data_IF_552253976971
#
_entry.id   IF_552253976971
#
_cell.length_a   1.000
_cell.length_b   1.000
_cell.length_c   1.000
_cell.angle_alpha   90.00
_cell.angle_beta   90.00
_cell.angle_gamma   90.00
#
_symmetry.space_group_name_H-M   'P 1'
#
loop_
_entity.id
_entity.type
_entity.pdbx_description
1 polymer ?
#
# COMPACT_ATOMS: atom_id res chain seq x y z
N UNK A 1 7.63 66.03 33.77
CA UNK A 1 7.18 64.65 32.93
C UNK A 1 5.91 64.74 32.02
N UNK A 2 6.57 64.79 30.69
CA UNK A 2 5.56 64.53 29.56
C UNK A 2 5.53 62.96 29.33
N UNK A 3 4.12 62.89 29.37
CA UNK A 3 3.52 61.63 28.98
C UNK A 3 4.01 61.41 27.59
N UNK A 4 4.84 60.33 26.71
CA UNK A 4 4.52 60.41 25.61
C UNK A 4 3.21 59.64 25.03
N UNK A 5 2.65 60.53 24.74
CA UNK A 5 1.63 60.03 23.79
C UNK A 5 1.70 58.99 22.56
N UNK A 6 1.17 57.67 22.32
CA UNK A 6 1.34 56.53 21.58
C UNK A 6 1.24 56.86 20.23
N UNK A 7 2.41 57.10 19.39
CA UNK A 7 1.72 57.67 18.15
C UNK A 7 0.85 57.06 17.13
N UNK A 8 -0.25 57.73 17.05
CA UNK A 8 -1.25 56.89 16.03
C UNK A 8 -0.65 56.15 15.01
N UNK A 9 -1.28 55.44 14.41
CA UNK A 9 -0.89 54.15 13.43
C UNK A 9 -1.02 55.02 12.52
N UNK A 10 -0.46 55.57 10.84
CA UNK A 10 -0.77 56.18 9.98
C UNK A 10 -1.60 55.46 8.69
N UNK A 11 -2.75 55.78 8.78
CA UNK A 11 -3.59 55.13 8.26
C UNK A 11 -3.39 54.31 6.60
N UNK A 12 -2.53 54.44 6.15
CA UNK A 12 -1.58 54.20 4.38
C UNK A 12 -0.67 52.61 5.27
N UNK A 13 -0.36 53.14 6.28
CA UNK A 13 1.08 52.04 6.56
C UNK A 13 0.58 50.64 7.14
N UNK A 14 -0.59 50.64 7.28
CA UNK A 14 -1.87 49.38 8.09
C UNK A 14 -1.64 48.25 7.01
N UNK A 15 -2.46 48.83 5.33
CA UNK A 15 -2.31 48.08 4.34
C UNK A 15 -1.24 47.53 3.96
N UNK A 16 -0.06 48.43 3.48
CA UNK A 16 0.91 48.16 2.89
C UNK A 16 1.99 47.05 3.80
N UNK A 17 1.54 47.38 5.07
CA UNK A 17 2.35 46.00 5.78
C UNK A 17 1.93 44.83 5.60
N UNK A 18 0.40 45.09 5.92
CA UNK A 18 -0.29 43.41 5.37
C UNK A 18 -0.33 43.00 4.16
N UNK A 19 -0.20 43.73 3.12
CA UNK A 19 -0.12 43.39 1.69
C UNK A 19 1.48 42.35 1.65
N UNK A 20 2.40 43.58 2.09
CA UNK A 20 4.11 42.51 2.11
C UNK A 20 4.05 41.11 3.05
N UNK A 21 3.19 41.55 4.26
CA UNK A 21 2.96 39.73 4.90
C UNK A 21 2.31 39.03 4.24
N UNK A 22 1.24 39.31 3.61
CA UNK A 22 0.63 38.48 3.10
C UNK A 22 1.34 38.00 1.35
N UNK A 23 2.29 38.90 1.30
CA UNK A 23 3.11 38.51 -0.32
C UNK A 23 3.84 37.46 0.02
N UNK A 24 4.61 37.53 1.50
CA UNK A 24 5.97 37.02 2.50
C UNK A 24 5.13 35.70 2.10
N UNK A 25 3.84 35.21 2.84
CA UNK A 25 3.04 34.02 3.55
C UNK A 25 3.18 33.28 1.98
N UNK A 26 2.67 33.84 1.07
CA UNK A 26 2.77 33.20 -0.39
C UNK A 26 3.53 32.87 -0.58
N UNK A 27 5.07 33.48 -0.57
CA UNK A 27 6.40 32.96 -1.09
C UNK A 27 6.58 31.51 -0.38
N UNK A 28 5.82 31.97 1.42
CA UNK A 28 6.69 30.84 2.05
C UNK A 28 5.71 29.32 1.23
N UNK A 29 4.98 29.48 1.33
CA UNK A 29 3.80 28.48 0.84
C UNK A 29 4.11 27.89 -0.67
N UNK A 30 4.50 29.07 -1.49
CA UNK A 30 4.55 28.65 -2.66
C UNK A 30 5.96 27.45 -2.78
N UNK A 31 7.11 27.99 -1.83
CA UNK A 31 8.28 26.89 -1.48
C UNK A 31 7.90 25.65 -0.56
N UNK A 32 7.38 25.71 -0.02
CA UNK A 32 6.61 24.56 0.38
C UNK A 32 6.03 23.94 0.50
N UNK A 33 5.25 23.33 -0.62
CA UNK A 33 4.11 23.30 -1.52
C UNK A 33 4.82 21.86 -2.24
N UNK A 34 5.68 22.00 -2.97
CA UNK A 34 6.34 21.34 -3.82
C UNK A 34 6.83 20.14 -2.77
N UNK A 35 7.59 19.75 -1.43
CA UNK A 35 8.46 19.89 -0.36
C UNK A 35 7.20 18.88 0.38
N UNK A 36 6.00 19.23 0.19
CA UNK A 36 4.78 18.96 1.44
C UNK A 36 4.48 17.89 0.33
N UNK A 37 4.07 17.82 -1.24
CA UNK A 37 3.71 16.77 -1.70
C UNK A 37 4.71 15.04 -1.98
N UNK A 38 5.75 15.72 -2.22
CA UNK A 38 7.39 14.33 -1.54
C UNK A 38 7.32 13.78 -0.30
N UNK A 39 7.32 14.36 0.73
CA UNK A 39 7.11 14.17 1.82
C UNK A 39 5.95 13.29 1.84
N UNK A 40 4.56 13.94 1.72
CA UNK A 40 3.80 12.70 1.93
C UNK A 40 3.53 11.75 1.23
N UNK A 41 3.49 11.74 -0.18
CA UNK A 41 4.25 10.39 -1.21
C UNK A 41 5.02 9.63 -0.43
N UNK A 42 6.43 9.66 0.41
CA UNK A 42 6.92 8.83 1.28
C UNK A 42 6.35 8.75 2.19
N UNK A 43 5.47 9.27 2.69
CA UNK A 43 5.15 8.96 4.31
C UNK A 43 3.79 7.86 4.41
N UNK A 44 2.95 7.61 2.86
CA UNK A 44 2.18 6.74 2.28
C UNK A 44 3.02 5.35 1.70
N UNK A 45 3.97 5.34 1.57
CA UNK A 45 5.03 4.69 1.01
C UNK A 45 5.67 3.90 2.19
N UNK A 46 5.84 4.44 3.05
CA UNK A 46 6.77 4.16 4.68
C UNK A 46 5.31 2.94 5.77
N UNK A 47 3.93 3.89 5.33
CA UNK A 47 2.64 2.58 5.63
C UNK A 47 2.60 1.94 5.06
N UNK A 48 2.38 1.34 3.94
CA UNK A 48 2.76 0.40 2.74
C UNK A 48 3.50 -0.41 3.33
N UNK A 49 5.22 0.22 3.56
CA UNK A 49 6.30 -0.99 4.00
C UNK A 49 5.81 -1.39 5.52
N UNK A 50 5.40 -1.05 6.03
CA UNK A 50 5.00 -1.19 7.55
C UNK A 50 3.99 -2.28 7.94
N UNK A 51 2.70 -1.87 6.58
CA UNK A 51 1.56 -3.24 7.14
C UNK A 51 2.64 -4.60 5.98
N UNK A 52 3.34 -4.25 4.91
CA UNK A 52 4.18 -5.57 4.22
C UNK A 52 4.99 -5.88 5.11
N UNK A 53 5.82 -5.51 5.92
CA UNK A 53 6.62 -6.09 6.90
C UNK A 53 5.42 -6.86 8.15
N UNK A 54 4.07 -6.36 8.87
CA UNK A 54 3.63 -6.92 9.67
C UNK A 54 3.15 -8.35 8.54
N UNK A 55 3.10 -8.10 7.82
CA UNK A 55 2.23 -9.13 7.23
C UNK A 55 3.53 -10.28 7.06
N UNK A 56 4.79 -10.15 6.21
CA UNK A 56 5.65 -11.25 6.11
C UNK A 56 6.43 -11.39 7.70
N UNK A 57 6.15 -10.86 8.91
CA UNK A 57 6.39 -11.05 10.33
C UNK A 57 5.61 -12.35 11.14
N UNK A 58 4.65 -11.60 10.60
CA UNK A 58 2.96 -13.14 10.78
C UNK A 58 3.14 -14.14 10.05
N UNK A 59 3.78 -14.28 8.95
CA UNK A 59 4.11 -15.79 7.80
C UNK A 59 4.97 -16.17 8.65
N UNK A 60 6.39 -15.47 9.05
CA UNK A 60 7.28 -16.02 9.89
C UNK A 60 7.08 -16.52 11.11
N UNK A 61 6.74 -16.08 11.94
CA UNK A 61 5.56 -16.09 12.82
C UNK A 61 4.81 -17.96 12.81
N UNK A 62 3.75 -17.80 11.74
CA UNK A 62 3.35 -18.94 11.65
C UNK A 62 4.13 -20.08 10.80
N UNK A 63 5.34 -19.96 9.85
CA UNK A 63 6.00 -20.85 10.19
C UNK A 63 7.09 -21.18 11.23
N UNK A 64 7.04 -20.67 11.83
CA UNK A 64 7.80 -21.03 13.50
C UNK A 64 7.07 -22.13 14.30
N UNK A 65 5.85 -21.74 14.30
CA UNK A 65 4.38 -23.33 14.64
C UNK A 65 4.26 -24.13 13.94
N UNK A 66 4.58 -24.19 11.99
CA UNK A 66 4.37 -24.76 10.97
C UNK A 66 5.66 -25.33 10.63
N UNK A 67 6.69 -26.11 10.75
CA UNK A 67 7.53 -27.07 10.28
C UNK A 67 8.44 -25.97 9.59
N UNK A 68 8.13 -24.68 9.83
CA UNK A 68 8.83 -23.68 8.93
C UNK A 68 8.02 -23.28 7.18
N UNK A 69 6.66 -23.69 7.44
CA UNK A 69 5.93 -23.54 5.96
C UNK A 69 4.98 -22.20 6.37
N UNK A 70 4.89 -22.25 5.03
CA UNK A 70 3.80 -20.55 5.04
C UNK A 70 2.65 -21.50 4.78
N UNK A 71 1.43 -21.03 5.17
CA UNK A 71 -0.26 -21.12 4.94
C UNK A 71 -0.25 -21.66 3.87
N UNK A 72 0.42 -21.11 1.98
CA UNK A 72 0.26 -22.55 1.49
C UNK A 72 0.82 -23.47 0.93
N UNK A 73 1.63 -23.90 2.09
CA UNK A 73 1.79 -25.25 2.09
C UNK A 73 1.07 -26.37 1.91
N UNK A 74 1.16 -27.61 0.45
CA UNK A 74 0.65 -28.55 0.28
C UNK A 74 -0.70 -28.11 -0.58
N UNK A 75 -1.27 -27.02 -0.72
CA UNK A 75 -2.27 -26.50 -1.40
C UNK A 75 -1.97 -26.36 -3.07
N UNK A 76 -2.87 -26.97 -3.90
CA UNK A 76 -2.51 -26.40 -4.98
C UNK A 76 -2.41 -24.79 -5.81
N UNK A 77 -1.59 -24.12 -5.92
CA UNK A 77 -1.48 -22.73 -6.30
C UNK A 77 -2.29 -22.25 -7.48
N UNK A 78 -2.38 -23.43 -8.18
CA UNK A 78 -3.17 -22.99 -9.67
C UNK A 78 -4.52 -22.18 -9.13
N UNK A 79 -5.32 -22.72 -7.98
CA UNK A 79 -6.52 -22.28 -7.51
C UNK A 79 -6.54 -21.63 -6.10
N UNK A 80 -4.99 -21.49 -5.73
CA UNK A 80 -5.26 -20.33 -4.80
C UNK A 80 -5.21 -19.04 -4.58
N UNK A 81 -5.82 -18.05 -4.40
CA UNK A 81 -5.58 -16.66 -3.72
C UNK A 81 -4.65 -15.93 -2.21
N UNK A 82 -4.09 -14.76 -2.87
CA UNK A 82 -3.04 -15.01 -1.78
C UNK A 82 -4.22 -14.03 -0.60
N UNK A 83 -5.75 -13.39 -0.77
CA UNK A 83 -6.73 -13.73 -0.03
C UNK A 83 -7.31 -14.91 0.65
N UNK A 84 -7.19 -16.34 -0.15
CA UNK A 84 -6.98 -17.30 0.69
C UNK A 84 -5.96 -17.77 1.46
N UNK A 85 -4.65 -17.51 1.69
CA UNK A 85 -3.45 -17.96 2.24
C UNK A 85 -3.66 -16.73 3.68
N UNK A 86 -3.55 -15.68 3.56
CA UNK A 86 -3.92 -14.58 4.45
C UNK A 86 -5.21 -14.84 5.35
N UNK A 87 -6.36 -15.12 4.93
CA UNK A 87 -7.54 -16.09 5.72
C UNK A 87 -6.63 -16.95 6.89
N UNK A 88 -6.16 -17.86 5.87
CA UNK A 88 -5.64 -19.26 7.11
C UNK A 88 -4.67 -19.01 8.32
N UNK A 89 -3.92 -17.49 7.79
CA UNK A 89 -2.58 -16.71 8.08
C UNK A 89 -3.82 -15.67 9.79
N UNK A 90 -4.78 -15.10 9.35
CA UNK A 90 -5.83 -14.62 10.44
C UNK A 90 -6.56 -15.75 11.06
N UNK A 91 -6.93 -17.10 10.44
CA UNK A 91 -7.50 -17.68 11.49
C UNK A 91 -6.38 -18.49 12.52
N UNK A 92 -5.25 -18.46 11.83
CA UNK A 92 -4.03 -19.06 12.93
C UNK A 92 -3.76 -17.59 14.16
N UNK A 93 -3.30 -16.51 13.45
CA UNK A 93 -2.87 -15.56 14.32
C UNK A 93 -3.94 -14.57 15.09
N UNK A 94 -4.96 -14.48 14.61
CA UNK A 94 -6.01 -13.61 15.48
C UNK A 94 -6.36 -14.02 16.52
N UNK A 95 -6.51 -14.76 16.93
CA UNK A 95 -6.63 -16.17 18.24
C UNK A 95 -6.03 -15.59 19.17
N UNK A 96 -4.55 -15.41 18.88
CA UNK A 96 -3.45 -14.99 19.86
C UNK A 96 -3.78 -13.70 19.84
N UNK A 97 -4.50 -12.66 19.56
CA UNK A 97 -4.68 -10.81 19.25
C UNK A 97 -3.37 -10.60 18.40
N UNK A 98 -2.92 -11.59 17.57
CA UNK A 98 -1.95 -10.86 16.68
C UNK A 98 -2.43 -9.88 15.59
N UNK A 99 -3.44 -10.23 15.11
CA UNK A 99 -4.52 -9.56 14.31
C UNK A 99 -5.61 -9.38 14.48
N UNK A 100 -6.10 -7.93 14.57
CA UNK A 100 -7.13 -7.10 15.44
C UNK A 100 -8.16 -6.67 14.13
N UNK A 101 -7.85 -6.65 13.03
CA UNK A 101 -8.64 -5.94 11.77
C UNK A 101 -7.69 -6.40 10.41
N UNK A 102 -8.37 -6.12 9.28
CA UNK A 102 -7.99 -6.47 7.50
C UNK A 102 -6.86 -5.17 7.74
N UNK A 103 -6.95 -4.05 8.40
CA UNK A 103 -5.86 -3.20 7.94
C UNK A 103 -4.56 -3.28 7.73
N UNK A 104 -3.80 -3.98 7.96
CA UNK A 104 -2.37 -4.19 8.07
C UNK A 104 -2.44 -5.14 6.14
N UNK A 105 -3.48 -5.51 5.73
CA UNK A 105 -3.28 -6.11 4.75
C UNK A 105 -4.21 -5.16 3.01
N UNK A 106 -4.41 -3.85 3.37
CA UNK A 106 -4.41 -2.72 2.80
C UNK A 106 -2.80 -1.80 2.92
N UNK A 107 -3.37 -1.07 1.47
CA UNK A 107 -2.11 0.08 1.38
C UNK A 107 -2.83 1.35 0.95
N UNK A 108 -2.00 2.60 1.21
CA UNK A 108 -2.49 3.85 1.50
C UNK A 108 -2.90 3.88 -0.14
N UNK A 109 -3.63 4.86 -0.44
CA UNK A 109 -4.07 4.91 -2.50
C UNK A 109 -4.32 3.87 -3.01
N UNK A 110 -4.65 2.73 -2.11
CA UNK A 110 -4.94 1.22 -3.17
C UNK A 110 -6.74 1.60 -3.12
N UNK A 111 -7.24 1.00 -4.20
CA UNK A 111 -8.76 0.24 -4.14
C UNK A 111 -8.79 -0.35 -3.50
N UNK A 112 -8.08 -1.44 -2.68
CA UNK A 112 -8.55 -2.73 -2.07
C UNK A 112 -7.92 -2.47 -0.26
N UNK A 113 -8.95 -2.10 -0.03
CA UNK A 113 -9.15 -1.78 1.44
C UNK A 113 -10.24 -2.49 2.21
N UNK A 114 -9.69 -3.01 3.01
CA UNK A 114 -10.62 -4.21 4.31
C UNK A 114 -11.41 -3.05 4.97
N UNK A 115 -12.80 -3.70 5.18
CA UNK A 115 -13.88 -3.57 5.84
C UNK A 115 -13.66 -3.24 7.73
N UNK A 116 -12.62 -3.58 8.39
CA UNK A 116 -11.83 -4.07 9.63
C UNK A 116 -13.42 -4.74 10.10
N UNK A 117 -13.52 -6.18 9.43
CA UNK A 117 -14.76 -7.00 9.92
C UNK A 117 -14.11 -8.05 9.75
N UNK A 118 -13.03 -8.67 10.69
CA UNK A 118 -12.75 -10.36 10.10
C UNK A 118 -13.88 -11.06 10.47
N UNK A 119 -14.95 -11.10 11.23
CA UNK A 119 -15.79 -11.43 11.31
C UNK A 119 -15.42 -12.27 13.05
N UNK A 120 -16.22 -13.57 13.16
CA UNK A 120 -16.23 -14.10 14.67
C UNK A 120 -15.53 -15.35 14.76
N UNK A 121 -14.62 -15.46 15.59
CA UNK A 121 -13.46 -16.61 15.60
C UNK A 121 -14.50 -17.82 15.88
N UNK A 122 -13.69 -19.17 15.93
CA UNK A 122 -12.45 -18.87 14.73
C UNK A 122 -12.26 -19.14 13.67
N UNK A 123 -13.36 -18.87 12.99
CA UNK A 123 -13.70 -19.41 11.56
C UNK A 123 -13.57 -17.80 10.62
N UNK A 124 -13.50 -16.57 11.75
CA UNK A 124 -13.20 -15.39 10.65
C UNK A 124 -13.69 -14.97 9.49
N UNK A 125 -14.77 -15.83 8.99
CA UNK A 125 -15.37 -15.81 7.90
C UNK A 125 -15.90 -14.68 6.90
N UNK A 126 -15.53 -13.32 7.59
CA UNK A 126 -15.52 -11.99 6.74
C UNK A 126 -14.31 -11.74 6.78
N UNK A 127 -13.09 -12.12 6.79
CA UNK A 127 -11.97 -11.73 6.90
C UNK A 127 -11.44 -11.85 5.56
N UNK A 128 -10.92 -10.61 4.61
CA UNK A 128 -10.62 -10.51 3.53
C UNK A 128 -10.93 -11.28 2.07
N UNK A 129 -12.18 -10.77 2.29
CA UNK A 129 -13.59 -11.23 0.72
C UNK A 129 -12.74 -10.41 -0.06
N UNK A 130 -13.44 -10.45 -1.45
CA UNK A 130 -12.88 -10.00 -2.52
C UNK A 130 -13.05 -8.61 -2.61
N UNK A 131 -11.99 -8.18 -2.94
CA UNK A 131 -11.54 -6.70 -2.55
C UNK A 131 -11.16 -5.80 -1.35
N UNK A 132 -10.88 -6.60 -0.78
CA UNK A 132 -10.15 -6.48 0.79
C UNK A 132 -8.66 -6.62 0.73
N UNK A 133 -8.26 -7.02 -0.15
CA UNK A 133 -6.65 -7.32 0.21
C UNK A 133 -6.15 -6.13 -1.27
N UNK A 134 -4.79 -5.68 -0.70
CA UNK A 134 -4.28 -5.19 -1.56
C UNK A 134 -3.10 -6.27 -1.97
N UNK A 135 -2.19 -7.02 -1.50
CA UNK A 135 -1.24 -7.66 -1.42
C UNK A 135 -1.25 -9.36 -2.49
N UNK A 136 -0.25 -9.31 -3.05
CA UNK A 136 -0.16 -10.72 -3.85
C UNK A 136 0.86 -11.11 -2.92
N UNK A 137 1.15 -12.56 -2.92
CA UNK A 137 2.13 -13.46 -2.37
C UNK A 137 2.89 -14.30 -3.42
N UNK A 138 3.62 -14.71 -3.02
CA UNK A 138 4.67 -16.00 -3.96
C UNK A 138 4.31 -17.29 -3.07
N UNK A 139 4.15 -18.16 -3.79
CA UNK A 139 3.97 -19.47 -2.93
C UNK A 139 5.28 -20.32 -2.96
N UNK A 140 4.85 -21.19 -2.27
CA UNK A 140 5.71 -22.23 -2.19
C UNK A 140 6.87 -21.48 -1.38
N UNK A 141 6.58 -20.91 -0.53
CA UNK A 141 8.09 -20.25 0.36
C UNK A 141 7.81 -20.51 1.85
N UNK A 142 8.83 -20.59 2.77
CA UNK A 142 8.78 -20.71 4.06
C UNK A 142 10.08 -19.91 4.81
N UNK A 143 10.22 -20.06 5.81
CA UNK A 143 11.60 -19.47 6.91
C UNK A 143 12.73 -20.05 6.40
N UNK A 144 13.18 -20.86 5.93
CA UNK A 144 14.14 -21.46 4.92
C UNK A 144 14.36 -20.94 3.62
N UNK A 145 13.64 -20.41 3.64
CA UNK A 145 13.59 -19.93 1.49
C UNK A 145 14.77 -18.42 1.51
N UNK A 146 15.43 -18.51 0.73
CA UNK A 146 16.58 -17.36 0.71
C UNK A 146 16.52 -16.46 1.21
N UNK A 147 17.02 -15.37 1.92
CA UNK A 147 16.54 -14.04 2.41
C UNK A 147 16.08 -13.21 1.68
N UNK A 148 16.25 -13.19 0.58
CA UNK A 148 15.99 -12.31 -0.75
C UNK A 148 15.26 -12.39 -1.67
N UNK A 149 14.69 -13.79 -1.40
CA UNK A 149 13.06 -14.17 -1.95
C UNK A 149 12.14 -12.63 -1.95
N UNK A 150 11.65 -12.57 -2.70
CA UNK A 150 10.22 -11.79 -2.81
C UNK A 150 9.12 -12.85 -2.13
N UNK A 151 8.20 -11.98 -1.49
CA UNK A 151 7.18 -13.27 -0.21
C UNK A 151 5.68 -12.24 -0.74
N UNK A 152 5.96 -11.34 -0.43
CA UNK A 152 4.51 -10.50 -0.61
C UNK A 152 4.89 -9.28 -1.43
N UNK A 153 4.06 -8.76 -2.23
CA UNK A 153 4.35 -7.97 -3.76
C UNK A 153 2.78 -6.90 -3.78
N UNK A 154 2.67 -5.72 -4.17
CA UNK A 154 1.64 -5.27 -4.35
C UNK A 154 1.18 -5.35 -5.65
N UNK A 155 -0.14 -5.62 -5.33
CA UNK A 155 -0.68 -6.29 -6.64
C UNK A 155 -0.72 -5.91 -7.99
N UNK A 156 0.01 -6.50 -9.12
CA UNK A 156 0.20 -6.19 -10.38
C UNK A 156 -0.90 -6.49 -11.13
N UNK A 157 -0.24 -5.36 -12.29
CA UNK A 157 -1.63 -5.77 -13.58
C UNK A 157 -1.31 -7.02 -14.59
N UNK A 158 -0.05 -7.81 -14.45
CA UNK A 158 -0.12 -8.87 -15.05
C UNK A 158 0.98 -9.59 -13.79
N UNK A 159 0.40 -10.68 -13.66
CA UNK A 159 0.72 -11.67 -12.86
C UNK A 159 1.58 -12.96 -13.36
N UNK A 160 2.26 -12.27 -13.65
CA UNK A 160 3.77 -13.67 -14.28
C UNK A 160 5.14 -13.05 -13.62
N UNK A 161 6.06 -13.87 -13.44
CA UNK A 161 6.87 -13.79 -13.41
C UNK A 161 7.72 -13.30 -14.13
N UNK A 162 8.64 -11.76 -14.29
CA UNK A 162 8.45 -11.00 -12.97
C UNK A 162 7.31 -10.84 -13.57
N UNK A 163 6.41 -9.54 -12.18
CA UNK A 163 5.39 -9.05 -12.55
C UNK A 163 5.38 -7.62 -13.06
N UNK A 164 4.31 -7.18 -13.41
CA UNK A 164 4.55 -5.17 -14.06
C UNK A 164 3.07 -4.13 -13.46
N UNK A 165 3.27 -3.50 -13.76
CA UNK A 165 2.49 -2.52 -13.21
C UNK A 165 1.72 -1.38 -14.33
N UNK A 166 0.91 -0.72 -14.22
CA UNK A 166 0.74 0.05 -15.01
C UNK A 166 1.27 1.52 -14.62
N UNK A 167 1.40 2.47 -14.93
CA UNK A 167 2.21 3.78 -14.91
C UNK A 167 1.30 4.68 -13.87
N UNK A 168 2.07 5.45 -12.80
CA UNK A 168 0.92 6.51 -12.60
C UNK A 168 0.52 7.66 -13.57
N UNK A 169 -1.05 7.38 -13.74
CA UNK A 169 -1.32 8.60 -13.92
C UNK A 169 -1.92 9.23 -13.16
N UNK A 170 -1.11 10.92 -13.56
CA UNK A 170 -1.67 11.76 -12.68
C UNK A 170 -2.92 12.02 -12.98
N UNK A 171 -4.38 11.82 -12.22
CA UNK A 171 -5.66 12.26 -12.54
C UNK A 171 -5.63 13.81 -12.50
N UNK A 172 -6.54 14.43 -13.45
CA UNK A 172 -6.22 16.10 -14.01
C UNK A 172 -7.03 16.34 -12.45
N UNK A 173 -6.11 17.65 -12.05
CA UNK A 173 -6.25 17.96 -10.59
C UNK A 173 -8.28 18.62 -10.06
N UNK A 174 -8.91 17.68 -9.68
CA UNK A 174 -10.10 17.84 -9.52
C UNK A 174 -10.27 18.62 -8.44
N UNK A 175 -11.24 19.95 -9.32
CA UNK A 175 -11.43 20.78 -8.45
C UNK A 175 -11.53 20.55 -6.24
N UNK A 176 -11.52 21.26 -5.93
CA UNK A 176 -11.75 21.13 -4.42
C UNK A 176 -13.27 20.44 -4.39
N UNK A 177 -14.08 20.60 -4.57
CA UNK A 177 -15.72 20.27 -4.88
C UNK A 177 -15.63 18.84 -5.60
N UNK A 178 -14.83 18.57 -6.69
CA UNK A 178 -15.06 17.34 -7.16
C UNK A 178 -14.05 16.45 -6.24
N UNK A 179 -13.21 16.96 -5.28
CA UNK A 179 -12.56 15.60 -4.58
C UNK A 179 -13.56 15.12 -3.41
N UNK A 180 -14.34 16.65 -2.74
CA UNK A 180 -15.43 16.04 -1.98
C UNK A 180 -16.79 15.79 -2.53
N UNK A 181 -17.05 15.55 -3.49
CA UNK A 181 -17.99 14.98 -4.64
C UNK A 181 -17.82 13.59 -5.30
N UNK A 182 -16.52 13.19 -5.63
CA UNK A 182 -16.05 12.36 -6.06
C UNK A 182 -16.28 10.73 -5.12
N UNK A 183 -17.12 10.32 -4.54
CA UNK A 183 -17.04 9.03 -4.22
C UNK A 183 -16.10 8.47 -5.05
N UNK A 184 -15.13 7.92 -4.17
CA UNK A 184 -13.39 7.75 -4.94
C UNK A 184 -14.12 6.59 -6.58
N UNK A 185 -13.39 7.30 -7.27
CA UNK A 185 -12.91 6.56 -8.67
C UNK A 185 -11.14 6.30 -7.81
N UNK A 186 -11.25 4.77 -7.23
CA UNK A 186 -10.24 4.47 -6.76
C UNK A 186 -9.13 4.18 -8.19
N UNK A 187 -7.81 4.39 -7.93
CA UNK A 187 -7.08 3.75 -8.45
C UNK A 187 -7.14 2.07 -8.57
N UNK A 188 -6.54 2.40 -10.33
CA UNK A 188 -6.40 0.81 -11.10
C UNK A 188 -5.68 0.09 -10.39
N UNK A 189 -6.45 -1.25 -10.58
CA UNK A 189 -5.35 -2.56 -10.09
C UNK A 189 -3.91 -2.48 -10.65
N UNK A 190 -3.29 -2.85 -9.73
CA UNK A 190 -2.07 -3.03 -10.52
C UNK A 190 -1.14 -1.29 -10.65
N UNK A 191 -1.40 -0.04 -10.31
CA UNK A 191 -0.73 1.14 -10.56
C UNK A 191 0.82 1.16 -9.45
N UNK A 192 1.57 1.63 -10.20
CA UNK A 192 2.42 1.85 -9.87
C UNK A 192 2.82 3.13 -8.82
N UNK A 193 3.31 3.74 -7.85
CA UNK A 193 3.15 5.18 -7.16
C UNK A 193 3.96 6.19 -7.99
N UNK A 194 3.35 7.09 -7.95
CA UNK A 194 3.55 8.41 -8.71
C UNK A 194 5.37 8.79 -8.74
N UNK A 195 6.12 8.01 -8.03
CA UNK A 195 7.91 8.38 -8.26
C UNK A 195 8.22 6.35 -8.88
N UNK A 196 7.46 6.45 -10.02
CA UNK A 196 7.65 4.92 -10.97
C UNK A 196 8.46 3.92 -9.41
N UNK A 197 7.70 3.82 -8.74
CA UNK A 197 8.24 2.79 -7.68
C UNK A 197 6.89 1.51 -6.97
N UNK A 198 7.14 0.17 -6.67
CA UNK A 198 6.07 -0.50 -5.75
C UNK A 198 7.16 -1.10 -4.48
N UNK A 199 6.27 -1.87 -3.52
CA UNK A 199 6.37 -2.57 -1.59
C UNK A 199 7.05 -3.70 -2.70
N UNK A 200 8.03 -3.82 -2.56
CA UNK A 200 8.21 -5.43 -2.21
C UNK A 200 8.92 -5.84 -0.80
N UNK A 201 8.08 -6.99 -0.49
CA UNK A 201 8.74 -7.67 0.99
C UNK A 201 9.33 -8.52 0.44
N UNK A 202 10.50 -9.24 1.68
CA UNK A 202 11.64 -10.41 1.10
C UNK A 202 11.97 -11.06 2.45
N UNK A 203 11.96 -12.38 2.25
CA UNK A 203 12.04 -13.44 3.03
C UNK A 203 12.70 -13.10 4.78
N UNK A 204 14.00 -12.24 4.62
CA UNK A 204 14.46 -11.38 5.46
C UNK A 204 13.34 -10.59 6.73
N UNK A 205 12.51 -10.24 5.96
CA UNK A 205 11.11 -9.85 6.27
C UNK A 205 11.26 -7.73 6.27
N UNK A 206 12.24 -7.61 5.47
CA UNK A 206 12.51 -6.25 4.69
C UNK A 206 11.54 -6.12 3.85
N UNK A 207 11.21 -4.91 3.93
CA UNK A 207 10.22 -4.22 2.65
C UNK A 207 10.37 -2.76 2.12
N UNK A 208 11.24 -2.80 1.10
CA UNK A 208 11.07 -1.98 0.21
C UNK A 208 10.78 -0.83 -0.74
N UNK A 209 10.10 0.50 -1.16
CA UNK A 209 9.87 0.66 -2.34
C UNK A 209 11.00 0.58 -3.64
N UNK A 210 10.96 -0.53 -4.04
CA UNK A 210 11.55 -0.96 -5.78
C UNK A 210 11.08 0.35 -6.95
N UNK A 211 12.20 0.54 -7.23
CA UNK A 211 12.01 1.56 -8.32
C UNK A 211 11.86 0.66 -9.69
N UNK A 212 11.35 0.83 -10.58
CA UNK A 212 10.75 0.25 -11.78
C UNK A 212 11.17 1.15 -13.10
N UNK A 213 11.12 0.53 -14.29
CA UNK A 213 11.59 1.16 -15.65
C UNK A 213 9.91 0.63 -16.37
N UNK A 214 10.06 1.94 -16.90
CA UNK A 214 8.92 2.28 -18.18
C UNK A 214 9.03 1.46 -19.17
N UNK A 215 8.19 0.37 -20.04
CA UNK A 215 8.63 -0.16 -21.13
C UNK A 215 7.20 -0.68 -21.88
N UNK A 216 6.91 -0.55 -23.08
CA UNK A 216 5.73 -0.91 -23.66
C UNK A 216 4.25 -0.55 -22.74
N UNK A 217 4.76 0.34 -22.07
CA UNK A 217 3.06 1.12 -21.58
C UNK A 217 3.25 0.06 -20.23
N UNK A 218 4.18 -0.09 -19.86
CA UNK A 218 4.06 -1.10 -18.44
C UNK A 218 5.12 -0.73 -17.80
N UNK A 219 4.96 -0.95 -16.31
CA UNK A 219 6.02 -0.66 -15.20
C UNK A 219 6.77 -1.98 -15.06
N UNK A 220 8.35 -2.33 -15.04
CA UNK A 220 8.86 -3.98 -15.21
C UNK A 220 9.85 -3.26 -13.94
N UNK A 221 10.43 -4.48 -13.41
CA UNK A 221 11.44 -4.44 -12.38
C UNK A 221 12.68 -4.33 -13.03
N UNK A 222 13.59 -3.33 -12.15
CA UNK A 222 15.08 -3.00 -13.07
C UNK A 222 15.87 -4.46 -13.19
N UNK A 223 16.58 -4.58 -14.46
CA UNK A 223 17.58 -5.90 -14.44
C UNK A 223 18.32 -5.90 -12.83
N UNK A 224 18.96 -4.79 -12.62
CA UNK A 224 19.68 -4.48 -11.14
C UNK A 224 19.07 -4.75 -9.94
N UNK A 225 17.98 -4.93 -10.10
CA UNK A 225 16.82 -5.13 -9.04
C UNK A 225 16.64 -6.85 -8.90
N UNK A 226 16.25 -7.26 -10.20
CA UNK A 226 15.94 -8.53 -10.29
C UNK A 226 17.72 -9.77 -10.32
N UNK A 227 18.67 -8.82 -10.85
CA UNK A 227 20.05 -9.57 -10.29
C UNK A 227 20.45 -9.43 -8.59
N UNK A 228 19.56 -8.68 -8.34
CA UNK A 228 19.85 -8.33 -6.74
C UNK A 228 19.01 -9.30 -6.05
N UNK A 229 18.35 -9.74 -6.04
CA UNK A 229 17.01 -10.70 -5.35
C UNK A 229 17.14 -12.33 -5.76
N UNK A 230 17.05 -13.21 -5.00
CA UNK A 230 17.07 -14.31 -4.80
C UNK A 230 15.59 -14.94 -6.00
N UNK A 231 15.76 -15.71 -6.92
CA UNK A 231 14.65 -16.04 -7.93
C UNK A 231 13.83 -16.90 -7.13
N UNK A 232 12.29 -16.82 -6.94
CA UNK A 232 11.50 -17.66 -6.34
C UNK A 232 11.73 -19.38 -6.75
N UNK A 233 11.72 -20.49 -6.11
CA UNK A 233 12.12 -22.04 -6.41
C UNK A 233 11.35 -22.19 -7.37
N UNK A 234 11.49 -23.55 -8.24
CA UNK A 234 10.96 -23.78 -9.69
C UNK A 234 9.75 -24.20 -9.14
N UNK A 235 8.47 -24.10 -10.08
CA UNK A 235 7.15 -24.01 -9.82
C UNK A 235 6.51 -23.19 -9.00
N UNK A 236 7.20 -22.31 -8.27
CA UNK A 236 6.25 -21.01 -7.57
C UNK A 236 5.34 -20.23 -8.29
N UNK A 237 4.00 -20.06 -7.60
CA UNK A 237 3.26 -19.04 -8.53
C UNK A 237 2.79 -17.47 -8.07
N UNK A 238 2.65 -16.95 -8.78
CA UNK A 238 2.33 -15.07 -7.61
C UNK A 238 0.38 -15.41 -7.56
N UNK A 239 0.50 -15.99 -6.31
CA UNK A 239 -1.21 -15.68 -5.99
C UNK A 239 -1.59 -14.64 -5.77
N UNK A 240 -2.66 -14.65 -7.16
CA UNK A 240 -3.22 -13.23 -7.11
C UNK A 240 -3.96 -12.85 -6.23
N UNK A 241 -5.14 -11.85 -5.95
CA UNK A 241 -5.65 -11.24 -5.35
C UNK A 241 -7.34 -11.31 -5.72
N UNK A 242 -7.85 -11.55 -4.85
CA UNK A 242 -9.07 -11.69 -4.98
C UNK A 242 -10.20 -10.16 -5.61
N UNK A 243 -10.76 -10.67 -6.92
CA UNK A 243 -11.29 -9.02 -6.91
C UNK A 243 -13.08 -9.55 -7.44
N UNK A 244 -13.80 -9.02 -7.00
CA UNK A 244 -15.37 -9.03 -7.16
C UNK A 244 -15.35 -9.04 -8.87
N UNK A 245 -15.70 -9.72 -9.29
CA UNK A 245 -16.35 -9.96 -10.74
C UNK A 245 -17.51 -9.19 -10.94
N UNK A 246 -17.68 -8.51 -12.17
CA UNK A 246 -19.01 -7.74 -12.48
C UNK A 246 -20.02 -8.27 -12.25
N UNK A 247 -20.64 -8.32 -11.20
CA UNK A 247 -22.23 -9.13 -11.72
C UNK A 247 -22.85 -10.16 -10.61
N UNK A 248 -21.98 -9.81 -9.50
CA UNK A 248 -22.05 -10.63 -8.32
C UNK A 248 -22.48 -9.89 -7.31
N UNK A 249 -23.72 -9.32 -7.04
CA UNK A 249 -24.24 -8.51 -5.98
C UNK A 249 -23.39 -8.73 -4.62
N UNK A 250 -23.25 -7.57 -4.25
CA UNK A 250 -22.91 -7.74 -2.79
C UNK A 250 -24.78 -8.05 -1.98
N UNK A 251 -24.31 -9.32 -0.93
CA UNK A 251 -25.35 -9.57 -0.02
C UNK A 251 -24.93 -8.32 0.82
N UNK A 252 -25.29 -7.19 0.97
CA UNK A 252 -25.39 -5.82 2.19
C UNK A 252 -26.59 -6.50 3.00
N UNK A 253 -25.89 -6.98 4.00
CA UNK A 253 -26.33 -7.84 4.90
C UNK A 253 -26.64 -6.39 5.99
N UNK A 254 -27.90 -6.12 6.59
CA UNK A 254 -28.70 -5.17 7.75
C UNK A 254 -28.06 -5.55 8.77
#
# INVERSE_FOLDING_TARGET
MSENEPEKPKKGWCWLQWSVTLVALLFLAAYFMPVSKEISVKAVQMKGCSNARQIIGLLLAYASDHEGHYPDFGKDPSKLTSNEVFRDLIRAMAADGLIIDETIFSCPQSPFVGDKNLGQAPGFNQALQPGENHWMMVSGLGNDSPSRTPVVLENAAEVVWPPKWLPYKEEPSKSFIQRLLSLGRLSPRGRSWKNKKIIICLNDASAEPVSLKEKDGLMHLSDSYLNSIAVPPSGFQILDIAVETPGHPRHHKD
#
